data_IF_276192130982
#
_entry.id   IF_276192130982
#
_cell.length_a   1.000
_cell.length_b   1.000
_cell.length_c   1.000
_cell.angle_alpha   90.00
_cell.angle_beta   90.00
_cell.angle_gamma   90.00
#
_symmetry.space_group_name_H-M   'P 1'
#
loop_
_entity.id
_entity.type
_entity.pdbx_description
1 polymer ?
#
# COMPACT_ATOMS: atom_id res chain seq x y z
N UNK A 1 26.65 -12.00 -16.76
CA UNK A 1 26.05 -12.48 -15.54
C UNK A 1 25.08 -10.70 -15.74
N UNK A 2 23.44 -11.45 -15.61
CA UNK A 2 22.65 -10.23 -15.12
C UNK A 2 22.26 -10.26 -13.92
N UNK A 3 22.75 -8.99 -13.14
CA UNK A 3 22.09 -9.13 -11.45
C UNK A 3 21.42 -8.33 -11.07
N UNK A 4 20.40 -8.57 -12.36
CA UNK A 4 18.76 -8.03 -11.46
C UNK A 4 17.97 -9.49 -11.18
N UNK A 5 17.80 -9.55 -9.93
CA UNK A 5 16.98 -10.66 -9.69
C UNK A 5 15.51 -10.05 -9.81
N UNK A 6 14.93 -11.04 -10.52
CA UNK A 6 13.46 -10.89 -11.20
C UNK A 6 12.21 -10.44 -9.89
N UNK A 7 11.68 -9.07 -10.00
CA UNK A 7 10.87 -8.57 -9.55
C UNK A 7 9.70 -9.16 -9.38
N UNK A 8 9.25 -10.26 -8.14
CA UNK A 8 7.92 -11.26 -8.27
C UNK A 8 6.56 -10.46 -7.91
N UNK A 9 6.02 -10.71 -8.59
CA UNK A 9 4.07 -10.04 -8.58
C UNK A 9 3.90 -11.11 -7.78
N UNK A 10 2.75 -10.94 -6.97
CA UNK A 10 2.11 -11.95 -6.22
C UNK A 10 0.69 -11.07 -6.07
N UNK A 11 -0.41 -11.39 -6.31
CA UNK A 11 -1.90 -11.39 -6.72
C UNK A 11 -2.59 -11.99 -5.98
N UNK A 12 -3.98 -11.33 -5.04
CA UNK A 12 -4.99 -11.94 -4.24
C UNK A 12 -4.26 -13.12 -3.32
N UNK A 13 -3.65 -13.01 -2.71
CA UNK A 13 -2.81 -13.99 -1.31
C UNK A 13 -3.23 -13.86 -0.27
N UNK A 14 -3.63 -15.41 -0.26
CA UNK A 14 -4.19 -15.83 1.31
C UNK A 14 -3.17 -15.90 2.19
N UNK A 15 -2.77 -15.08 2.96
CA UNK A 15 -1.96 -15.54 4.42
C UNK A 15 -2.44 -15.55 5.71
N UNK A 16 -2.14 -17.10 6.34
CA UNK A 16 -2.64 -17.28 7.89
C UNK A 16 -1.43 -16.34 8.59
N UNK A 17 -1.77 -15.47 10.06
CA UNK A 17 -0.71 -15.53 10.51
C UNK A 17 -1.73 -15.52 12.23
N UNK A 18 -0.77 -15.37 12.99
CA UNK A 18 -1.07 -15.29 14.38
C UNK A 18 -0.69 -13.72 15.13
N UNK A 19 -1.39 -13.64 15.91
CA UNK A 19 -1.06 -12.56 16.89
C UNK A 19 -1.94 -12.60 18.71
N UNK A 20 -1.67 -11.95 18.65
CA UNK A 20 -2.52 -11.78 20.67
C UNK A 20 -4.00 -12.38 20.47
N UNK A 21 -4.45 -12.33 19.79
CA UNK A 21 -6.09 -12.53 19.38
C UNK A 21 -6.30 -14.09 19.12
N UNK A 22 -4.70 -15.13 18.68
CA UNK A 22 -4.61 -15.86 17.62
C UNK A 22 -4.65 -15.88 16.64
N UNK A 23 -4.82 -17.43 15.97
CA UNK A 23 -4.65 -17.45 14.14
C UNK A 23 -5.78 -16.99 13.51
N UNK A 24 -5.41 -16.03 12.94
CA UNK A 24 -6.48 -15.20 11.37
C UNK A 24 -6.05 -15.12 10.33
N UNK A 25 -6.45 -14.96 9.27
CA UNK A 25 -6.53 -15.23 7.66
C UNK A 25 -6.50 -13.18 7.34
N UNK A 26 -5.56 -13.46 6.08
CA UNK A 26 -5.64 -12.25 5.37
C UNK A 26 -5.54 -11.79 4.07
N UNK A 27 -6.13 -11.56 2.84
CA UNK A 27 -6.22 -11.49 1.72
C UNK A 27 -5.61 -10.25 1.43
N UNK A 28 -4.29 -10.18 0.30
CA UNK A 28 -3.75 -9.27 0.03
C UNK A 28 -4.04 -8.61 -1.16
N UNK A 29 -4.20 -8.03 -1.63
CA UNK A 29 -4.73 -7.61 -3.07
C UNK A 29 -3.96 -8.00 -4.15
N UNK A 30 -2.78 -6.79 -3.90
CA UNK A 30 -1.87 -7.27 -4.42
C UNK A 30 -0.35 -7.21 -3.60
N UNK A 31 0.88 -7.40 -4.51
CA UNK A 31 1.72 -6.73 -3.65
C UNK A 31 3.40 -7.10 -4.88
N UNK A 32 4.12 -6.37 -4.76
CA UNK A 32 5.66 -6.70 -5.48
C UNK A 32 6.77 -6.99 -4.64
N UNK A 33 7.38 -7.99 -4.70
CA UNK A 33 8.38 -8.25 -3.72
C UNK A 33 9.72 -7.75 -5.18
N UNK A 34 10.43 -6.99 -5.15
CA UNK A 34 11.66 -6.81 -5.66
C UNK A 34 13.01 -6.59 -4.38
N UNK A 35 14.35 -6.36 -4.82
CA UNK A 35 15.65 -6.22 -4.60
C UNK A 35 15.01 -5.61 -3.19
N UNK A 36 14.94 -4.18 -3.56
CA UNK A 36 15.24 -3.45 -2.52
C UNK A 36 13.72 -2.97 -1.25
N UNK A 37 12.45 -3.93 -2.02
CA UNK A 37 11.88 -3.29 -0.93
C UNK A 37 10.35 -4.14 -1.51
N UNK A 38 9.22 -3.78 -0.74
CA UNK A 38 7.93 -4.03 -1.46
C UNK A 38 7.15 -3.33 -1.49
N UNK A 39 6.57 -3.37 -2.89
CA UNK A 39 5.28 -2.28 -2.84
C UNK A 39 4.15 -3.42 -2.77
N UNK A 40 3.55 -2.68 -1.77
CA UNK A 40 2.04 -3.40 -1.17
C UNK A 40 0.66 -2.27 -2.04
N UNK A 41 0.03 -3.03 -2.49
CA UNK A 41 -1.29 -2.32 -3.32
C UNK A 41 -2.50 -2.62 -2.61
N UNK A 42 -3.40 -2.37 -2.22
CA UNK A 42 -4.73 -2.07 -1.50
C UNK A 42 -5.75 -1.57 -2.63
N UNK A 43 -6.79 -2.62 -3.38
CA UNK A 43 -7.01 -1.92 -5.08
C UNK A 43 -8.55 -1.87 -3.88
N UNK A 44 -9.38 -0.43 -4.60
CA UNK A 44 -10.72 -0.38 -4.36
C UNK A 44 -11.31 0.77 -4.90
N UNK A 45 -12.63 0.60 -5.45
CA UNK A 45 -13.44 0.82 -6.27
C UNK A 45 -13.55 2.13 -5.85
N UNK A 46 -13.58 3.08 -4.58
CA UNK A 46 -13.83 4.25 -4.12
C UNK A 46 -12.46 4.45 -3.34
N UNK A 47 -11.75 5.56 -3.16
CA UNK A 47 -10.99 5.67 -2.43
C UNK A 47 -11.13 5.81 -1.10
N UNK A 48 -10.94 5.23 -0.13
CA UNK A 48 -10.96 4.83 1.23
C UNK A 48 -9.85 5.20 1.84
N UNK A 49 -9.64 5.98 1.94
CA UNK A 49 -8.07 6.61 2.97
C UNK A 49 -8.09 6.03 4.45
N UNK A 50 -8.77 6.13 5.52
CA UNK A 50 -8.79 5.26 6.68
C UNK A 50 -8.95 3.87 6.46
N UNK A 51 -9.77 3.55 5.80
CA UNK A 51 -10.12 1.93 5.88
C UNK A 51 -8.82 1.10 5.13
N UNK A 52 -8.62 1.83 3.67
CA UNK A 52 -7.35 1.36 3.05
C UNK A 52 -5.90 1.06 4.14
N UNK A 53 -5.76 2.40 4.44
CA UNK A 53 -4.47 2.89 5.58
C UNK A 53 -4.40 1.99 6.82
N UNK A 54 -5.16 1.63 6.97
CA UNK A 54 -5.74 0.92 8.46
C UNK A 54 -5.10 -0.64 7.79
N UNK A 55 -5.94 -1.24 7.06
CA UNK A 55 -5.31 -2.22 6.37
C UNK A 55 -4.04 -2.75 5.78
N UNK A 56 -3.49 -1.93 5.31
CA UNK A 56 -2.20 -2.06 4.79
C UNK A 56 -1.36 -1.68 6.13
N UNK A 57 -1.20 -0.49 6.83
CA UNK A 57 -0.22 -0.30 7.56
C UNK A 57 -0.07 -1.31 9.00
N UNK A 58 -1.68 -1.38 9.50
CA UNK A 58 -1.57 -2.51 10.29
C UNK A 58 -1.83 -3.52 10.23
N UNK A 59 -2.12 -4.11 9.13
CA UNK A 59 -2.16 -5.89 8.82
C UNK A 59 -1.75 -6.16 7.71
N UNK A 60 -1.59 -5.57 6.98
CA UNK A 60 -1.34 -6.39 5.53
C UNK A 60 0.69 -6.05 5.58
N UNK A 61 1.37 -5.03 5.59
CA UNK A 61 2.68 -4.56 6.01
C UNK A 61 3.26 -5.54 7.33
N UNK A 62 2.74 -5.44 8.15
CA UNK A 62 3.69 -6.48 9.39
C UNK A 62 3.67 -7.61 8.55
N UNK A 63 3.20 -8.26 8.20
CA UNK A 63 2.93 -9.86 7.38
C UNK A 63 4.34 -9.70 6.52
N UNK A 64 3.94 -8.28 5.52
CA UNK A 64 4.76 -8.83 4.32
C UNK A 64 6.27 -8.71 5.30
N UNK A 65 6.66 -7.49 6.16
CA UNK A 65 7.81 -7.23 6.68
C UNK A 65 8.35 -8.56 7.36
N UNK A 66 7.49 -9.26 8.00
CA UNK A 66 7.79 -11.11 8.77
C UNK A 66 7.99 -12.08 7.70
N UNK A 67 7.51 -11.98 6.85
CA UNK A 67 7.36 -12.91 5.68
C UNK A 67 9.04 -12.32 4.88
N UNK A 68 9.25 -11.89 4.26
CA UNK A 68 10.27 -11.32 3.25
C UNK A 68 11.35 -10.64 3.79
N UNK A 69 11.31 -10.04 4.95
CA UNK A 69 12.20 -8.96 5.52
C UNK A 69 12.80 -7.84 5.10
N UNK A 70 11.92 -7.34 4.29
CA UNK A 70 12.38 -6.07 3.35
C UNK A 70 11.15 -5.13 3.57
N UNK A 71 11.58 -3.61 3.45
CA UNK A 71 11.28 -2.70 3.72
C UNK A 71 9.22 -2.76 2.91
N UNK A 72 8.18 -1.84 3.41
CA UNK A 72 7.26 -2.34 2.73
C UNK A 72 7.00 -0.67 2.38
N UNK A 73 6.41 -0.42 1.36
CA UNK A 73 6.11 1.03 0.65
C UNK A 73 4.02 0.53 0.25
N UNK A 74 3.43 1.45 0.52
CA UNK A 74 1.82 1.44 0.50
C UNK A 74 1.44 2.21 -0.31
N UNK A 75 0.97 1.59 -1.47
CA UNK A 75 -0.05 2.11 -2.10
C UNK A 75 -1.86 1.60 -2.25
N UNK A 76 -2.86 2.97 -2.18
CA UNK A 76 -3.94 2.29 -2.56
C UNK A 76 -4.42 2.74 -3.93
N UNK A 77 -4.71 1.67 -4.78
CA UNK A 77 -5.30 1.75 -6.41
C UNK A 77 -6.29 1.86 -6.19
N UNK A 78 -7.16 2.90 -6.46
CA UNK A 78 -8.42 3.06 -6.88
C UNK A 78 -9.20 3.82 -8.19
N UNK A 79 -10.03 3.19 -8.46
CA UNK A 79 -11.26 3.54 -9.74
C UNK A 79 -11.63 5.20 -9.69
N UNK A 80 -12.30 4.95 -8.11
CA UNK A 80 -13.05 6.39 -8.04
C UNK A 80 -12.43 7.47 -6.97
N UNK A 81 -11.73 8.38 -7.17
CA UNK A 81 -11.46 9.47 -6.43
C UNK A 81 -12.25 9.98 -5.32
N UNK A 82 -12.74 10.24 -4.28
CA UNK A 82 -13.91 10.65 -3.97
C UNK A 82 -13.16 12.06 -3.56
N UNK A 83 -14.44 12.86 -4.49
CA UNK A 83 -14.00 14.09 -4.81
C UNK A 83 -14.31 14.83 -3.20
N UNK A 84 -14.58 14.59 -1.76
CA UNK A 84 -14.61 15.34 -0.39
C UNK A 84 -14.42 14.31 0.35
N UNK A 85 -13.46 14.50 1.11
CA UNK A 85 -13.39 13.87 2.87
C UNK A 85 -12.33 14.65 3.70
N UNK A 86 -12.60 15.59 4.45
CA UNK A 86 -11.37 16.62 5.09
C UNK A 86 -11.09 15.90 5.97
N UNK A 87 -11.75 14.80 6.26
CA UNK A 87 -10.95 13.66 7.80
C UNK A 87 -9.76 12.70 6.84
N UNK A 88 -8.49 13.97 6.58
CA UNK A 88 -7.68 13.62 7.10
C UNK A 88 -7.50 14.55 7.95
N UNK A 89 -6.28 13.96 9.20
CA UNK A 89 -6.12 14.32 10.61
C UNK A 89 -5.60 15.66 10.40
N UNK A 90 -6.15 16.55 10.80
CA UNK A 90 -6.14 18.08 10.79
C UNK A 90 -4.51 18.75 11.11
N UNK A 91 -3.79 18.20 9.82
CA UNK A 91 -2.34 18.72 9.52
C UNK A 91 -1.79 18.53 8.18
N UNK A 92 -2.36 19.36 7.35
CA UNK A 92 -1.73 20.06 6.26
C UNK A 92 -1.57 19.10 5.14
N UNK A 93 -1.96 19.12 3.77
CA UNK A 93 -1.24 18.60 2.37
C UNK A 93 -2.39 17.85 1.29
N UNK A 94 -2.94 19.16 0.97
CA UNK A 94 -3.83 18.71 0.02
C UNK A 94 -2.89 17.59 -1.25
N UNK A 95 -3.12 17.06 -2.06
CA UNK A 95 -2.67 16.08 -3.11
C UNK A 95 -1.76 17.31 -3.94
N UNK A 96 -1.76 17.89 -4.27
CA UNK A 96 -1.10 19.32 -5.00
C UNK A 96 0.19 19.65 -3.92
N UNK A 97 0.16 19.87 -2.89
CA UNK A 97 1.27 19.90 -1.72
C UNK A 97 1.90 18.51 -1.82
N UNK A 98 1.24 17.60 -2.12
CA UNK A 98 2.44 16.34 -1.79
C UNK A 98 2.83 16.11 -3.30
N UNK A 99 2.94 16.64 -4.13
CA UNK A 99 3.26 16.92 -5.41
C UNK A 99 4.65 18.00 -5.86
N UNK A 100 4.42 18.94 -4.85
CA UNK A 100 5.28 20.03 -4.81
C UNK A 100 6.50 19.80 -4.07
N UNK A 101 6.20 18.80 -3.04
CA UNK A 101 7.15 18.25 -2.21
C UNK A 101 6.59 17.17 -1.77
N UNK A 102 7.46 16.19 -2.65
CA UNK A 102 7.79 14.83 -2.34
C UNK A 102 8.50 14.25 -1.19
N UNK A 103 7.82 13.39 -0.37
CA UNK A 103 8.42 12.76 0.30
C UNK A 103 8.73 11.42 0.42
N UNK A 104 10.10 10.90 1.15
CA UNK A 104 11.07 10.04 0.74
C UNK A 104 9.45 8.76 1.13
N UNK A 105 9.95 7.66 0.21
CA UNK A 105 8.69 6.65 0.21
C UNK A 105 7.27 6.75 0.17
N UNK A 106 6.19 8.00 -0.35
CA UNK A 106 5.55 8.40 -0.10
C UNK A 106 4.80 8.84 -2.15
N UNK A 107 4.91 8.28 -2.35
CA UNK A 107 4.20 8.20 -4.15
C UNK A 107 3.17 8.37 -4.42
N UNK A 108 2.22 9.38 -4.96
CA UNK A 108 1.28 9.92 -5.25
C UNK A 108 1.44 9.90 -7.01
N UNK A 109 0.60 8.83 -7.92
CA UNK A 109 0.49 8.41 -9.08
C UNK A 109 -0.73 9.11 -9.23
N UNK A 110 -1.54 10.45 -9.82
CA UNK A 110 -2.62 10.86 -10.76
C UNK A 110 -2.41 10.63 -12.40
N UNK A 111 -3.43 9.74 -12.59
CA UNK A 111 -3.74 9.81 -14.01
C UNK A 111 -5.03 10.65 -14.21
N UNK A 112 -4.92 11.68 -14.65
CA UNK A 112 -6.11 12.55 -15.50
C UNK A 112 -6.61 12.18 -16.11
N UNK A 113 -6.57 10.95 -16.92
CA UNK A 113 -7.16 10.97 -18.04
C UNK A 113 -6.67 11.30 -19.27
N UNK A 114 -7.32 11.43 -20.58
CA UNK A 114 -7.49 12.72 -21.65
C UNK A 114 -8.83 12.83 -21.75
#
# INVERSE_FOLDING_TARGET
MNEFGEDRVYLDQWVTFADASGQAFACIDAFVVGERGILLCECKLTWTPTMAWWQMEKRYAPILRFIFGKPVSTLQVCKNLARHNPILPPARRTPRYLFENPEPGRFTHHWLGR
#
